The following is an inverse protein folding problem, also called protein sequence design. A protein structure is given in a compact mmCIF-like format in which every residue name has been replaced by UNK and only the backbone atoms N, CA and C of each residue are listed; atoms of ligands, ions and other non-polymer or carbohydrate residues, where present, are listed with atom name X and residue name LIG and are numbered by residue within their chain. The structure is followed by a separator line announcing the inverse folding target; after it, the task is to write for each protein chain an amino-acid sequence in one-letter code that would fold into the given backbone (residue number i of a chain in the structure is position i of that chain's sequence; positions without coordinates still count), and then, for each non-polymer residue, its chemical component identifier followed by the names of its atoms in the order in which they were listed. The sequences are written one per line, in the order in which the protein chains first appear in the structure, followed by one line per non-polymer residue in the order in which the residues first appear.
data_IF_496673318545
#
_entry.id   IF_496673318545
#
_cell.length_a   1.000
_cell.length_b   1.000
_cell.length_c   1.000
_cell.angle_alpha   90.00
_cell.angle_beta   90.00
_cell.angle_gamma   90.00
#
_symmetry.space_group_name_H-M   'P 1'
#
loop_
_entity.id
_entity.type
_entity.pdbx_description
1 polymer ?
#
# COMPACT_ATOMS: atom_id res chain seq x y z
N UNK A 1 12.70 10.41 0.07
CA UNK A 1 12.86 9.67 1.48
C UNK A 1 11.88 8.49 1.99
N UNK A 2 11.69 7.38 1.63
CA UNK A 2 10.01 6.45 2.27
C UNK A 2 10.14 6.63 3.51
N UNK A 3 9.01 7.27 4.41
CA UNK A 3 9.16 7.31 5.96
C UNK A 3 8.92 5.75 6.14
N UNK A 4 8.37 4.83 5.62
CA UNK A 4 8.37 3.46 5.85
C UNK A 4 10.01 2.88 5.91
N UNK A 5 10.88 3.17 5.17
CA UNK A 5 12.21 2.83 5.10
C UNK A 5 12.98 2.12 6.61
N UNK A 6 12.71 2.86 7.82
CA UNK A 6 13.24 2.90 9.22
C UNK A 6 12.20 2.41 10.09
N UNK A 7 10.90 1.88 9.84
CA UNK A 7 9.80 1.42 10.92
C UNK A 7 9.09 -0.29 10.41
N UNK A 8 9.88 -0.63 11.47
CA UNK A 8 9.62 -2.19 11.84
C UNK A 8 7.94 -2.36 11.93
N UNK A 9 7.00 -2.62 11.05
CA UNK A 9 5.63 -2.87 11.30
C UNK A 9 5.20 -4.39 12.17
N UNK A 10 5.19 -4.41 13.50
CA UNK A 10 4.82 -5.76 13.81
C UNK A 10 3.94 -6.16 14.35
N UNK A 11 2.96 -4.94 14.08
CA UNK A 11 1.36 -5.40 14.70
C UNK A 11 0.74 -5.59 13.73
N UNK A 12 -0.16 -6.45 13.67
CA UNK A 12 -1.88 -6.57 12.72
C UNK A 12 -2.28 -5.68 12.73
N UNK A 13 -2.53 -4.63 13.70
CA UNK A 13 -3.67 -3.66 13.72
C UNK A 13 -2.79 -1.90 13.79
N UNK A 14 -3.02 -1.00 13.71
CA UNK A 14 -2.68 -0.12 13.99
C UNK A 14 -3.81 1.30 14.55
N UNK A 15 -3.86 1.52 15.31
CA UNK A 15 -4.74 2.70 15.63
C UNK A 15 -4.49 4.38 14.96
N UNK A 16 -5.52 5.07 14.55
CA UNK A 16 -5.24 6.47 13.64
C UNK A 16 -4.46 7.19 14.71
N UNK A 17 -4.04 7.28 16.00
CA UNK A 17 -3.36 7.84 16.16
C UNK A 17 -1.34 7.03 16.11
N UNK A 18 -1.14 6.16 16.22
CA UNK A 18 -0.17 5.49 15.82
C UNK A 18 0.42 5.68 14.26
N UNK A 19 -0.93 5.63 13.25
CA UNK A 19 -0.75 5.91 11.72
C UNK A 19 -0.49 7.17 11.93
N UNK A 20 -0.67 8.29 12.24
CA UNK A 20 -0.95 10.01 12.60
C UNK A 20 0.67 10.04 13.19
N UNK A 21 1.55 9.30 14.22
CA UNK A 21 3.03 9.21 14.83
C UNK A 21 3.56 8.93 13.82
N UNK A 22 3.31 8.06 12.71
CA UNK A 22 4.63 7.00 11.65
C UNK A 22 4.38 8.50 10.51
N UNK A 23 3.64 8.97 10.15
CA UNK A 23 3.43 10.12 9.12
C UNK A 23 3.68 11.45 9.47
N UNK A 24 3.79 11.34 10.97
CA UNK A 24 3.73 13.26 11.90
C UNK A 24 3.26 14.32 11.10
N UNK A 25 1.82 13.30 11.20
CA UNK A 25 0.82 14.28 10.43
C UNK A 25 -0.45 14.10 11.47
N UNK A 26 -1.65 15.42 11.56
CA UNK A 26 -2.51 15.52 12.45
C UNK A 26 -3.93 14.16 12.05
N UNK A 27 -4.12 13.41 13.23
CA UNK A 27 -5.25 12.43 12.82
C UNK A 27 -6.18 12.82 11.96
N UNK A 28 -6.43 14.40 12.01
CA UNK A 28 -7.81 14.84 10.95
C UNK A 28 -7.12 14.24 9.77
N UNK A 29 -6.03 14.57 9.25
CA UNK A 29 -5.98 14.40 7.89
C UNK A 29 -5.77 12.71 7.60
N UNK A 30 -5.21 11.77 8.65
CA UNK A 30 -5.54 10.53 8.53
C UNK A 30 -7.23 10.29 8.35
N UNK A 31 -7.96 10.68 9.04
CA UNK A 31 -9.18 10.55 8.78
C UNK A 31 -10.32 11.05 7.48
N UNK A 32 -9.19 12.29 6.89
CA UNK A 32 -9.68 12.52 5.23
C UNK A 32 -9.45 11.85 4.41
N UNK A 33 -8.07 11.57 4.50
CA UNK A 33 -7.22 10.55 3.33
C UNK A 33 -8.09 9.52 3.60
N UNK A 34 -8.74 8.53 4.92
CA UNK A 34 -9.69 7.60 4.92
C UNK A 34 -10.65 7.80 4.16
N UNK A 35 -11.47 8.82 4.25
CA UNK A 35 -12.81 9.40 3.33
C UNK A 35 -12.47 9.95 1.81
N UNK A 36 -11.13 10.22 1.59
CA UNK A 36 -11.41 10.76 0.88
C UNK A 36 -10.82 9.18 -0.58
N UNK A 37 -9.66 8.18 -0.34
CA UNK A 37 -9.30 7.03 -0.55
C UNK A 37 -9.69 6.21 -0.31
N UNK A 38 -10.48 5.26 -1.65
CA UNK A 38 -11.36 3.96 -1.37
C UNK A 38 -10.57 3.14 -1.01
N UNK A 39 -9.23 3.32 -1.25
CA UNK A 39 -8.42 2.24 -0.90
C UNK A 39 -7.74 1.73 0.63
N UNK A 40 -8.28 2.74 1.31
CA UNK A 40 -8.07 2.49 2.80
C UNK A 40 -9.31 2.10 3.28
N UNK A 41 -9.47 1.48 3.66
CA UNK A 41 -11.16 0.54 3.96
C UNK A 41 -10.22 -0.30 5.88
N UNK A 42 -10.52 1.25 6.81
CA UNK A 42 -10.16 0.55 8.19
C UNK A 42 -11.23 -0.24 8.61
N UNK A 43 -10.79 -1.41 9.66
CA UNK A 43 -12.13 -1.92 10.25
C UNK A 43 -12.48 -1.10 11.36
N UNK A 44 -13.43 -0.89 11.63
CA UNK A 44 -14.33 -0.87 12.97
C UNK A 44 -14.15 -1.85 14.17
N UNK A 45 -13.53 -1.63 15.45
CA UNK A 45 -14.19 -2.19 16.12
C UNK A 45 -15.24 -2.26 16.74
N UNK A 46 -15.73 -3.22 18.00
CA UNK A 46 -16.96 -3.07 18.69
C UNK A 46 -17.44 -1.41 19.30
N UNK A 47 -16.29 -0.36 19.79
CA UNK A 47 -16.06 0.23 20.10
C UNK A 47 -16.19 1.65 19.34
N UNK A 48 -16.08 1.44 17.50
CA UNK A 48 -16.34 2.15 16.58
C UNK A 48 -14.69 3.17 16.74
N UNK A 49 -13.40 2.57 17.27
CA UNK A 49 -12.06 2.70 16.63
C UNK A 49 -11.96 2.31 15.16
N UNK A 50 -11.14 2.78 14.24
CA UNK A 50 -10.34 2.45 13.69
C UNK A 50 -9.18 1.74 13.89
N UNK A 51 -9.13 0.34 13.15
CA UNK A 51 -7.80 -0.41 12.93
C UNK A 51 -7.45 -0.72 11.24
N UNK A 52 -6.71 -0.03 11.42
CA UNK A 52 -5.51 0.50 10.31
C UNK A 52 -4.39 -1.20 9.98
N UNK A 53 -4.59 -2.06 8.94
CA UNK A 53 -3.76 -2.85 8.72
C UNK A 53 -2.29 -2.25 7.94
N UNK A 54 -1.21 -3.48 8.20
CA UNK A 54 -0.06 -2.95 7.16
C UNK A 54 -0.45 -2.36 6.05
N UNK A 55 -1.17 -2.94 5.58
CA UNK A 55 -1.37 -2.68 4.07
C UNK A 55 -1.97 -1.62 4.27
N UNK A 56 -3.40 -0.61 4.83
CA UNK A 56 -3.65 0.63 5.23
C UNK A 56 -2.30 1.71 5.37
N UNK A 57 -1.16 0.92 5.96
CA UNK A 57 -0.06 1.80 5.85
C UNK A 57 0.53 2.36 4.81
N UNK A 58 0.96 0.73 3.82
CA UNK A 58 1.37 1.23 2.66
C UNK A 58 0.40 2.16 1.63
N UNK A 59 -0.59 1.93 2.16
CA UNK A 59 -1.22 3.32 1.00
C UNK A 59 -0.79 4.27 1.64
N UNK A 60 -1.08 4.59 3.12
CA UNK A 60 -0.66 5.96 3.58
C UNK A 60 0.50 6.84 2.88
N UNK A 61 0.97 5.60 3.15
CA UNK A 61 2.66 6.08 2.49
C UNK A 61 2.95 6.75 1.13
N UNK A 62 2.23 5.83 0.18
CA UNK A 62 2.12 6.23 -1.28
C UNK A 62 1.26 7.60 -1.46
N UNK A 63 0.24 7.83 -0.54
CA UNK A 63 -0.61 9.21 -0.32
C UNK A 63 0.28 10.04 -0.07
N UNK A 64 1.49 9.98 1.35
CA UNK A 64 1.90 10.85 1.42
C UNK A 64 2.71 11.42 0.36
N UNK A 65 3.82 10.41 -0.38
CA UNK A 65 4.78 10.25 -1.59
C UNK A 65 4.23 11.57 -2.43
N UNK A 66 3.10 10.96 -2.94
CA UNK A 66 2.19 11.71 -4.05
C UNK A 66 2.06 13.05 -3.76
N UNK A 67 1.63 13.57 -2.54
CA UNK A 67 0.81 14.93 -2.33
C UNK A 67 2.04 15.40 -1.34
N UNK A 68 2.88 14.82 -0.80
CA UNK A 68 3.88 15.72 0.00
C UNK A 68 5.08 16.11 -0.69
N UNK A 69 5.59 15.01 -1.51
CA UNK A 69 6.58 15.21 -1.73
C UNK A 69 6.92 15.56 -3.64
N UNK A 70 5.70 14.94 -4.14
CA UNK A 70 5.41 15.03 -5.83
C UNK A 70 4.27 16.52 -6.17
N UNK A 71 3.84 16.77 -4.38
CA UNK A 71 3.14 17.98 -4.71
C UNK A 71 1.37 17.82 -5.23
N UNK A 72 1.12 16.49 -6.01
CA UNK A 72 -0.53 16.45 -6.45
C UNK A 72 -1.81 16.97 -5.89
N UNK A 73 -2.46 17.07 -6.54
CA UNK A 73 -3.82 17.41 -5.56
C UNK A 73 -4.59 15.92 -5.09
N UNK A 74 -5.18 15.98 -4.21
CA UNK A 74 -5.77 15.06 -3.73
C UNK A 74 -6.55 14.20 -5.07
N UNK A 75 -7.24 14.68 -5.77
CA UNK A 75 -7.71 14.49 -7.00
C UNK A 75 -6.10 13.51 -7.84
N UNK A 76 -5.34 14.20 -8.20
CA UNK A 76 -4.62 13.69 -9.26
C UNK A 76 -3.52 12.32 -8.38
N UNK A 77 -3.59 12.36 -7.10
CA UNK A 77 -2.75 11.28 -6.40
C UNK A 77 -4.56 10.30 -6.22
N UNK A 78 -5.87 10.15 -6.40
CA UNK A 78 -6.50 9.32 -6.37
C UNK A 78 -6.42 8.61 -7.60
N UNK A 79 -5.81 9.20 -9.40
CA UNK A 79 -6.06 9.32 -10.29
C UNK A 79 -4.53 8.39 -10.32
N UNK A 80 -3.61 8.69 -9.48
CA UNK A 80 -2.13 7.66 -10.01
C UNK A 80 -2.31 6.84 -9.38
N UNK A 81 -2.62 6.65 -7.70
CA UNK A 81 -2.70 5.12 -7.11
C UNK A 81 -3.79 4.31 -7.96
N UNK A 82 -4.73 4.54 -8.74
CA UNK A 82 -5.50 3.96 -9.53
C UNK A 82 -4.70 3.26 -10.62
N UNK A 83 -3.92 4.32 -11.01
CA UNK A 83 -2.95 3.93 -12.28
C UNK A 83 -2.05 3.29 -12.01
N UNK A 84 -1.23 3.58 -10.57
CA UNK A 84 0.06 2.85 -10.09
C UNK A 84 -0.66 1.31 -9.32
N UNK A 85 -1.68 1.30 -9.12
CA UNK A 85 -2.09 -0.36 -8.47
C UNK A 85 -2.28 -1.23 -9.87
N UNK A 86 -2.76 -0.80 -11.14
CA UNK A 86 -2.74 -1.60 -12.43
C UNK A 86 -1.19 -2.02 -12.42
N UNK A 87 -0.04 -0.75 -12.46
CA UNK A 87 1.24 -1.51 -12.89
C UNK A 87 1.42 -2.20 -11.66
N UNK A 88 1.18 -2.09 -10.95
CA UNK A 88 1.64 -2.86 -9.23
C UNK A 88 1.58 -4.27 -9.73
N UNK A 89 -0.10 -4.30 -9.83
CA UNK A 89 -0.79 -5.47 -10.31
C UNK A 89 0.11 -6.49 -11.76
N UNK A 90 -0.16 -5.47 -12.71
CA UNK A 90 1.23 -6.13 -13.56
C UNK A 90 2.87 -6.30 -13.29
N UNK A 91 3.42 -5.85 -12.18
CA UNK A 91 4.62 -6.05 -11.68
C UNK A 91 5.02 -7.29 -11.02
N UNK A 92 3.79 -6.98 -10.08
CA UNK A 92 3.32 -8.54 -9.24
C UNK A 92 3.02 -9.83 -10.10
N UNK A 93 2.04 -9.67 -11.12
CA UNK A 93 1.75 -10.91 -12.18
C UNK A 93 3.13 -10.98 -12.99
N UNK A 94 3.70 -9.99 -13.54
CA UNK A 94 4.95 -10.28 -14.09
C UNK A 94 5.98 -11.43 -13.51
N UNK A 95 6.12 -11.24 -12.40
CA UNK A 95 7.04 -11.68 -10.96
C UNK A 95 6.30 -13.47 -11.10
N UNK A 96 5.25 -13.34 -10.71
CA UNK A 96 4.77 -14.83 -11.14
C UNK A 96 4.60 -15.50 -12.30
N UNK A 97 4.38 -14.78 -13.29
CA UNK A 97 4.42 -15.23 -14.92
C UNK A 97 6.24 -15.93 -15.12
N UNK A 98 7.45 -14.74 -14.12
CA UNK A 98 8.64 -15.36 -14.67
C UNK A 98 8.89 -16.49 -13.93
N UNK A 99 8.01 -16.98 -13.03
CA UNK A 99 7.97 -18.00 -11.67
C UNK A 99 7.59 -19.14 -12.53
N UNK A 100 6.65 -19.39 -13.33
CA UNK A 100 5.70 -19.95 -13.97
C UNK A 100 6.39 -20.28 -15.27
N UNK A 101 7.46 -19.02 -15.86
CA UNK A 101 8.01 -19.54 -17.13
C UNK A 101 8.95 -20.68 -16.82
N UNK A 102 9.83 -20.35 -15.73
CA UNK A 102 11.15 -21.24 -15.49
C UNK A 102 10.75 -22.24 -15.07
N UNK A 103 9.74 -22.38 -14.69
CA UNK A 103 8.93 -24.54 -13.97
C UNK A 103 8.65 -24.76 -14.99
N UNK A 104 8.24 -24.49 -15.79
CA UNK A 104 8.01 -24.80 -17.68
C UNK A 104 8.93 -25.20 -18.36
N UNK A 105 10.26 -24.26 -18.09
CA UNK A 105 11.80 -24.47 -18.77
C UNK A 105 11.97 -26.06 -18.16
N UNK A 106 12.36 -25.61 -16.93
CA UNK A 106 12.94 -27.13 -16.10
C UNK A 106 12.53 -28.01 -16.47
N UNK A 107 10.97 -28.41 -16.60
CA UNK A 107 9.96 -29.39 -16.77
C UNK A 107 10.69 -29.91 -18.46
N UNK A 108 10.56 -29.13 -19.03
CA UNK A 108 10.55 -29.10 -20.82
C UNK A 108 12.15 -29.93 -20.71
N UNK A 109 13.21 -29.27 -20.02
CA UNK A 109 14.51 -29.71 -20.10
C UNK A 109 14.36 -31.03 -19.81
N UNK A 110 13.64 -31.52 -18.79
CA UNK A 110 13.70 -32.62 -18.06
C UNK A 110 13.38 -33.90 -19.36
N UNK A 111 12.22 -33.41 -19.72
CA UNK A 111 12.18 -34.10 -20.88
C UNK A 111 12.18 -34.26 -22.37
N UNK A 112 13.65 -33.76 -22.19
CA UNK A 112 14.52 -33.68 -23.61
C UNK A 112 15.44 -34.70 -23.24
N UNK A 113 15.64 -35.74 -22.26
CA UNK A 113 16.45 -36.56 -22.26
C UNK A 113 15.84 -37.55 -22.74
#
# INVERSE_FOLDING_TARGET
MSKLENIVLTKLYYSIGEVAAIFEVNTSLIRFWEKEFTVIQPKKNKKGNRLFTVKDIEHFNKIYQLVKEQGYTLDGAKKALKSGEKTLADANQHEVLIDKLEKIKSKLLELKK
#
